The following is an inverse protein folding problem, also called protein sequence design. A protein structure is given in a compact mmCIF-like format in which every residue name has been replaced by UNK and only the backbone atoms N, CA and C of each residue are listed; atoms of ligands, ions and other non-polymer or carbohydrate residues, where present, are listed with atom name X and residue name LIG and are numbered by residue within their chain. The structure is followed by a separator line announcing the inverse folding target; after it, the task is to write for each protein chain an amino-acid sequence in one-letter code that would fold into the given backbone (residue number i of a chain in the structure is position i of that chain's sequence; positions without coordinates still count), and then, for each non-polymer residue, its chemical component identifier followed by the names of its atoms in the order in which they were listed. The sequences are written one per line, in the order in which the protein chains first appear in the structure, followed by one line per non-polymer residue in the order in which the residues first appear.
data_IF_839875805615
#
_entry.id   IF_839875805615
#
_cell.length_a   1.000
_cell.length_b   1.000
_cell.length_c   1.000
_cell.angle_alpha   90.00
_cell.angle_beta   90.00
_cell.angle_gamma   90.00
#
_symmetry.space_group_name_H-M   'P 1'
#
loop_
_entity.id
_entity.type
_entity.pdbx_description
1 polymer ?
#
# COMPACT_ATOMS: atom_id res chain seq x y z
N UNK A 1 3.32 10.41 12.68
CA UNK A 1 3.91 10.88 11.10
C UNK A 1 4.46 9.56 11.02
N UNK A 2 4.33 9.06 10.10
CA UNK A 2 5.45 8.52 9.36
C UNK A 2 6.39 8.84 9.28
N UNK A 3 7.79 8.40 9.95
CA UNK A 3 8.79 9.09 9.98
C UNK A 3 9.80 8.70 8.21
N UNK A 4 10.34 9.61 7.87
CA UNK A 4 10.84 9.16 6.22
C UNK A 4 11.79 8.58 6.24
N UNK A 5 12.91 8.60 7.64
CA UNK A 5 14.19 7.89 7.77
C UNK A 5 13.86 6.60 8.33
N UNK A 6 12.68 6.18 8.57
CA UNK A 6 12.03 4.37 9.01
C UNK A 6 11.55 4.15 7.68
N UNK A 7 11.61 4.92 6.45
CA UNK A 7 10.93 4.29 5.35
C UNK A 7 11.70 2.68 4.55
N UNK A 8 11.45 1.47 4.72
CA UNK A 8 12.56 0.95 3.97
C UNK A 8 11.96 0.85 2.31
N UNK A 9 12.54 -0.72 2.54
CA UNK A 9 11.87 -0.94 0.41
C UNK A 9 10.69 -0.40 0.30
N UNK A 10 10.59 -0.38 -1.01
CA UNK A 10 9.26 0.06 -1.79
C UNK A 10 9.07 -1.37 -2.78
N UNK A 11 8.30 -2.83 -2.32
CA UNK A 11 7.99 -4.06 -3.15
C UNK A 11 7.10 -3.45 -3.86
N UNK A 12 6.78 -4.63 -5.57
CA UNK A 12 5.75 -4.45 -6.41
C UNK A 12 5.33 -5.75 -6.55
N UNK A 13 3.75 -5.86 -5.97
CA UNK A 13 2.92 -7.26 -6.45
C UNK A 13 3.14 -6.97 -8.15
N UNK A 14 3.02 -8.53 -8.34
CA UNK A 14 3.10 -8.81 -9.78
C UNK A 14 1.73 -9.50 -10.06
N UNK A 15 1.10 -9.54 -11.41
CA UNK A 15 -0.20 -10.04 -11.74
C UNK A 15 0.34 -11.86 -11.93
N UNK A 16 -0.27 -12.82 -11.28
CA UNK A 16 0.05 -14.06 -11.44
C UNK A 16 -0.21 -14.32 -12.71
N UNK A 17 0.02 -15.74 -13.52
CA UNK A 17 -0.74 -16.63 -14.53
C UNK A 17 -2.22 -16.82 -14.27
N UNK A 18 -2.12 -17.53 -12.75
CA UNK A 18 -3.66 -17.90 -11.97
C UNK A 18 -3.42 -17.47 -10.75
N UNK A 19 -4.99 -17.21 -9.95
CA UNK A 19 -4.98 -16.16 -9.14
C UNK A 19 -5.36 -17.68 -8.01
N UNK A 20 -4.15 -17.82 -6.89
CA UNK A 20 -4.34 -18.84 -5.77
C UNK A 20 -5.47 -18.91 -4.77
N UNK A 21 -6.75 -19.32 -4.63
CA UNK A 21 -7.38 -19.52 -3.47
C UNK A 21 -6.90 -18.08 -2.41
N UNK A 22 -7.48 -17.72 -1.77
CA UNK A 22 -7.43 -16.45 -0.86
C UNK A 22 -6.35 -15.25 -1.20
N UNK A 23 -6.42 -15.05 -2.63
CA UNK A 23 -5.25 -13.80 -3.10
C UNK A 23 -6.21 -13.20 -3.24
N UNK A 24 -5.73 -11.60 -2.68
CA UNK A 24 -6.26 -9.95 -2.72
C UNK A 24 -6.05 -9.46 -4.28
N UNK A 25 -6.93 -9.36 -5.33
CA UNK A 25 -6.91 -8.89 -6.34
C UNK A 25 -8.32 -7.89 -6.12
N UNK A 26 -7.80 -6.53 -6.59
CA UNK A 26 -8.80 -5.23 -6.64
C UNK A 26 -8.44 -4.93 -8.00
N UNK A 27 -9.66 -3.92 -8.28
CA UNK A 27 -9.35 -2.68 -9.14
C UNK A 27 -8.63 -1.73 -9.38
N UNK A 28 -7.98 -1.48 -7.76
CA UNK A 28 -7.90 -0.22 -7.68
C UNK A 28 -6.29 -0.48 -7.28
N UNK A 29 -5.27 0.60 -7.75
CA UNK A 29 -3.97 0.65 -6.87
C UNK A 29 -4.17 0.57 -5.62
N UNK A 30 -3.19 -0.35 -4.48
CA UNK A 30 -3.28 -0.31 -3.70
C UNK A 30 -1.63 -0.15 -2.93
N UNK A 31 -1.18 0.61 -1.83
CA UNK A 31 -0.49 0.61 -0.81
C UNK A 31 -0.34 -0.21 0.47
N UNK A 32 0.23 -1.25 0.88
CA UNK A 32 0.45 -1.51 1.92
C UNK A 32 1.88 -1.59 2.92
N UNK A 33 1.41 -0.67 4.06
CA UNK A 33 2.94 -0.01 4.35
C UNK A 33 2.87 -0.82 6.27
N UNK A 34 4.15 -1.64 6.01
CA UNK A 34 3.95 -2.17 7.51
C UNK A 34 4.43 -1.56 8.30
N UNK A 35 3.66 -0.74 9.32
CA UNK A 35 3.78 0.19 10.64
C UNK A 35 4.63 -0.69 11.60
N UNK A 36 4.61 -2.13 12.22
CA UNK A 36 5.28 -2.62 13.01
C UNK A 36 5.13 -4.38 12.72
N UNK A 37 6.39 -5.30 13.03
CA UNK A 37 6.04 -6.46 13.07
C UNK A 37 6.38 -6.78 11.41
N UNK A 38 6.03 -8.18 11.04
CA UNK A 38 5.54 -8.45 9.58
C UNK A 38 5.06 -8.74 8.36
N UNK A 39 5.24 -8.91 7.78
CA UNK A 39 3.79 -8.90 6.55
C UNK A 39 4.25 -9.81 5.52
N UNK A 40 4.23 -10.07 4.89
CA UNK A 40 4.66 -11.02 3.43
C UNK A 40 3.66 -11.22 2.73
N UNK A 41 3.90 -11.79 1.66
CA UNK A 41 3.29 -11.69 0.14
C UNK A 41 3.62 -13.06 -0.45
N UNK A 42 2.90 -14.20 -0.70
CA UNK A 42 3.31 -15.39 -1.16
C UNK A 42 3.89 -15.57 -2.47
N UNK A 43 3.09 -14.70 -3.06
CA UNK A 43 3.15 -14.74 -4.91
C UNK A 43 4.36 -14.59 -5.03
N UNK A 44 5.26 -14.14 -4.65
CA UNK A 44 6.65 -13.64 -4.63
C UNK A 44 7.73 -13.92 -3.91
N UNK A 45 8.70 -14.76 -3.76
CA UNK A 45 9.57 -14.63 -2.95
C UNK A 45 10.11 -14.30 -2.29
N UNK A 46 10.56 -12.66 -3.06
CA UNK A 46 11.54 -11.76 -2.08
C UNK A 46 10.82 -11.05 -1.40
N UNK A 47 9.16 -11.31 -1.52
CA UNK A 47 7.81 -10.53 -0.79
C UNK A 47 7.77 -11.31 0.02
N UNK A 48 7.74 -12.52 0.82
CA UNK A 48 7.39 -13.68 1.78
C UNK A 48 7.95 -13.00 2.92
N UNK A 49 8.39 -11.64 3.02
CA UNK A 49 8.96 -11.13 4.49
C UNK A 49 9.29 -9.87 4.39
N UNK A 50 8.15 -9.14 4.85
CA UNK A 50 8.40 -7.60 4.92
C UNK A 50 8.34 -6.84 6.32
N UNK A 51 9.13 -6.28 6.85
CA UNK A 51 9.56 -5.49 8.15
C UNK A 51 8.95 -4.60 7.88
N UNK A 52 9.00 -3.70 9.30
CA UNK A 52 9.01 -2.28 9.43
C UNK A 52 9.50 -1.21 8.51
N UNK A 53 8.37 -0.44 8.22
CA UNK A 53 8.95 0.51 7.02
C UNK A 53 8.61 0.16 5.90
N UNK A 54 9.08 -0.96 5.80
CA UNK A 54 9.05 -1.70 3.99
C UNK A 54 7.39 -1.67 3.67
N UNK A 55 7.77 -1.43 2.23
CA UNK A 55 6.27 -1.14 1.45
C UNK A 55 5.83 -1.94 0.84
N UNK A 56 4.54 -2.66 -0.26
CA UNK A 56 3.57 -2.83 -0.92
C UNK A 56 2.99 -2.06 -1.65
N UNK A 57 2.96 -1.91 -2.81
CA UNK A 57 3.09 -1.20 -3.99
C UNK A 57 2.22 -2.52 -4.73
N UNK A 58 0.96 -2.44 -4.32
CA UNK A 58 0.12 -3.56 -5.89
C UNK A 58 -0.85 -2.69 -6.63
N UNK A 59 -0.27 -2.65 -7.93
CA UNK A 59 -0.61 -2.02 -9.00
C UNK A 59 -2.36 -2.79 -9.11
N UNK A 60 -3.13 -1.56 -9.86
CA UNK A 60 -4.79 -2.13 -10.47
C UNK A 60 -4.61 -3.37 -11.25
N UNK A 61 -5.02 -4.51 -10.43
CA UNK A 61 -5.75 -5.95 -10.96
C UNK A 61 -4.59 -6.44 -10.76
N UNK A 62 -2.83 -6.55 -9.84
CA UNK A 62 -1.70 -6.96 -9.48
C UNK A 62 -2.60 -7.65 -7.93
N UNK A 63 -2.11 -8.90 -7.79
CA UNK A 63 -2.60 -9.54 -6.88
C UNK A 63 -1.70 -10.13 -5.33
N UNK A 64 -1.95 -9.97 -4.38
CA UNK A 64 -1.19 -10.30 -4.06
C UNK A 64 -1.84 -11.38 -2.39
N UNK A 65 -1.12 -12.36 -2.42
CA UNK A 65 -1.46 -13.55 -0.97
C UNK A 65 -0.91 -13.15 0.07
N UNK A 66 -1.48 -12.51 1.10
CA UNK A 66 -0.81 -12.30 2.19
C UNK A 66 -0.53 -13.43 3.11
N UNK A 67 0.97 -12.70 3.75
CA UNK A 67 1.08 -14.04 4.83
C UNK A 67 0.86 -13.24 6.17
N UNK A 68 -0.05 -13.77 7.01
CA UNK A 68 -0.09 -13.73 8.26
C UNK A 68 0.18 -14.26 9.19
N UNK A 69 1.20 -14.88 9.51
CA UNK A 69 1.37 -16.19 10.64
C UNK A 69 1.88 -15.72 11.55
N UNK A 70 2.68 -14.17 11.35
CA UNK A 70 3.24 -13.48 12.37
C UNK A 70 2.36 -12.13 12.87
N UNK A 71 2.41 -11.70 13.93
CA UNK A 71 2.24 -10.32 14.22
C UNK A 71 2.63 -9.51 13.23
N UNK A 72 1.48 -8.49 12.97
CA UNK A 72 1.63 -7.05 12.00
C UNK A 72 0.70 -6.14 12.61
N UNK A 73 0.95 -4.74 12.29
CA UNK A 73 0.22 -3.39 12.29
C UNK A 73 0.78 -2.84 10.75
N UNK A 74 -0.74 -2.78 10.19
CA UNK A 74 -0.38 -2.57 8.41
C UNK A 74 -1.31 -1.65 8.03
N UNK A 75 -0.91 -0.34 7.58
CA UNK A 75 -1.57 0.52 6.91
C UNK A 75 -1.84 -0.01 5.56
N UNK A 76 -3.28 -0.01 4.91
CA UNK A 76 -3.33 -0.16 3.63
C UNK A 76 -4.18 1.08 2.74
N UNK A 77 -3.45 1.60 1.93
CA UNK A 77 -4.43 2.54 0.70
C UNK A 77 -4.36 2.15 -0.36
N UNK A 78 -5.97 2.29 -0.34
CA UNK A 78 -6.37 2.45 -1.60
C UNK A 78 -7.15 3.00 -2.15
N UNK A 79 -6.49 3.43 -3.60
CA UNK A 79 -6.73 4.55 -4.52
C UNK A 79 -7.33 4.41 -5.20
N UNK A 80 -8.75 5.08 -5.20
CA UNK A 80 -9.90 4.38 -6.39
C UNK A 80 -10.49 6.41 -7.00
N UNK A 81 -10.54 6.23 -8.14
CA UNK A 81 -10.50 7.71 -8.64
C UNK A 81 -10.98 8.64 -8.12
N UNK A 82 -12.33 8.47 -7.49
CA UNK A 82 -13.04 9.43 -6.86
C UNK A 82 -13.06 9.74 -4.74
N UNK A 83 -12.01 8.20 -4.38
CA UNK A 83 -11.70 8.23 -2.92
C UNK A 83 -10.83 7.54 -2.60
N UNK A 84 -10.17 8.19 -1.53
CA UNK A 84 -8.79 7.32 -0.99
C UNK A 84 -9.31 6.46 0.22
N UNK A 85 -9.41 5.30 0.39
CA UNK A 85 -9.34 4.52 1.72
C UNK A 85 -8.13 4.59 2.43
N UNK A 86 -8.55 4.12 3.60
CA UNK A 86 -7.65 3.70 4.87
C UNK A 86 -7.90 2.67 5.28
N UNK A 87 -7.03 1.63 5.39
CA UNK A 87 -7.78 0.55 6.81
C UNK A 87 -6.29 0.73 6.76
N UNK A 88 -6.69 0.28 8.44
CA UNK A 88 -5.59 -0.13 9.50
C UNK A 88 -6.25 -1.50 9.92
N UNK A 89 -4.88 -2.24 10.00
CA UNK A 89 -5.26 -3.68 10.22
C UNK A 89 -3.84 -4.06 11.74
N UNK A 90 -4.17 -4.85 12.36
CA UNK A 90 -3.96 -4.58 13.52
C UNK A 90 -4.05 -6.53 14.16
N UNK A 91 -3.24 -7.46 13.47
CA UNK A 91 -3.29 -9.21 13.50
C UNK A 91 -3.08 -9.55 14.85
N UNK A 92 -2.38 -8.57 15.62
CA UNK A 92 -2.43 -9.25 16.75
C UNK A 92 -3.87 -8.97 17.87
N UNK A 93 -4.98 -8.43 17.64
CA UNK A 93 -6.11 -8.04 17.91
C UNK A 93 -7.51 -8.42 17.46
N UNK A 94 -7.04 -8.26 16.17
CA UNK A 94 -8.34 -8.50 14.81
C UNK A 94 -7.71 -9.51 13.33
N UNK A 95 -8.12 -10.07 12.65
CA UNK A 95 -8.18 -10.81 11.78
C UNK A 95 -7.19 -10.02 10.87
N UNK A 96 -6.57 -10.01 9.76
CA UNK A 96 -5.82 -9.15 8.45
C UNK A 96 -7.34 -9.12 7.34
N UNK A 97 -8.31 -9.94 7.93
CA UNK A 97 -9.85 -9.84 6.91
C UNK A 97 -10.23 -8.91 7.19
N UNK A 98 -10.27 -8.04 8.58
CA UNK A 98 -11.27 -7.41 8.96
C UNK A 98 -10.44 -5.80 9.08
N UNK A 99 -10.33 -5.13 8.87
CA UNK A 99 -9.25 -3.54 9.59
C UNK A 99 -9.98 -3.13 10.63
N UNK A 100 -9.40 -2.74 11.26
CA UNK A 100 -9.46 -2.32 12.90
C UNK A 100 -10.28 -1.27 12.80
N UNK A 101 -9.57 -0.04 11.95
CA UNK A 101 -10.00 1.02 11.03
C UNK A 101 -10.02 1.25 10.11
N UNK A 102 -11.45 1.52 9.21
CA UNK A 102 -11.37 2.37 8.12
C UNK A 102 -12.05 3.17 7.68
N UNK A 103 -11.38 4.46 6.90
CA UNK A 103 -11.70 5.83 6.67
C UNK A 103 -11.60 6.06 5.41
N UNK A 104 -13.07 6.50 4.60
CA UNK A 104 -12.98 6.64 3.45
C UNK A 104 -12.79 8.67 2.83
N UNK A 105 -11.96 8.97 2.64
CA UNK A 105 -11.46 10.06 2.25
C UNK A 105 -12.12 10.77 0.81
N UNK A 106 -12.67 11.89 0.38
CA UNK A 106 -13.14 12.27 -0.87
C UNK A 106 -11.55 12.40 -1.37
N UNK A 107 -11.20 11.96 -2.65
CA UNK A 107 -10.14 12.06 -3.33
C UNK A 107 -10.20 13.59 -4.06
N UNK A 108 -9.05 14.38 -3.31
CA UNK A 108 -8.92 15.58 -4.42
C UNK A 108 -7.68 14.89 -4.95
N UNK A 109 -7.94 14.58 -6.13
CA UNK A 109 -6.69 14.37 -6.60
C UNK A 109 -6.53 15.26 -8.06
N UNK A 110 -5.54 16.43 -7.56
CA UNK A 110 -5.53 17.02 -8.59
C UNK A 110 -4.20 16.56 -9.02
N UNK A 111 -4.46 16.53 -11.04
CA UNK A 111 -3.73 16.14 -11.58
C UNK A 111 -2.32 15.00 -11.36
N UNK A 112 -1.15 16.09 -10.09
CA UNK A 112 -0.06 15.15 -9.37
C UNK A 112 -0.47 14.02 -9.16
N UNK A 113 -1.03 13.53 -8.30
CA UNK A 113 -1.46 12.45 -7.48
C UNK A 113 -1.89 11.09 -8.15
N UNK A 114 -2.17 11.36 -9.53
CA UNK A 114 -2.66 10.37 -10.85
C UNK A 114 -1.43 10.32 -11.38
N UNK A 115 -0.64 11.16 -11.75
CA UNK A 115 0.81 11.54 -12.19
C UNK A 115 1.54 10.43 -11.41
N UNK A 116 1.59 10.66 -10.33
CA UNK A 116 2.34 9.59 -9.21
C UNK A 116 2.08 7.91 -9.18
N UNK A 117 0.57 8.03 -9.19
CA UNK A 117 0.01 6.41 -9.28
C UNK A 117 0.46 5.85 -10.42
N UNK A 118 0.90 6.79 -11.67
CA UNK A 118 0.88 6.43 -13.04
C UNK A 118 2.52 5.97 -12.80
N UNK A 119 3.29 7.03 -12.55
CA UNK A 119 4.40 6.51 -12.61
C UNK A 119 5.08 5.27 -11.69
N UNK A 120 3.84 5.16 -10.69
CA UNK A 120 4.59 4.15 -9.45
C UNK A 120 4.31 2.79 -10.64
N UNK A 121 2.92 2.65 -11.09
CA UNK A 121 2.38 1.89 -11.80
C UNK A 121 3.44 1.78 -12.94
N UNK A 122 4.18 2.22 -13.77
CA UNK A 122 5.51 2.14 -14.52
C UNK A 122 6.38 1.59 -14.35
N UNK A 123 6.60 1.88 -12.64
CA UNK A 123 7.95 1.33 -12.23
C UNK A 123 7.73 0.22 -11.31
N UNK A 124 6.62 -0.52 -11.39
CA UNK A 124 6.52 -2.04 -11.26
C UNK A 124 6.56 -2.75 -12.22
N UNK A 125 7.09 -2.45 -13.32
CA UNK A 125 7.63 -3.04 -14.65
C UNK A 125 8.44 -3.32 -14.54
N UNK A 126 9.74 -2.76 -14.08
CA UNK A 126 11.23 -2.66 -13.73
C UNK A 126 11.55 -1.92 -12.09
N UNK A 127 11.48 -2.78 -11.12
CA UNK A 127 11.12 -2.51 -9.81
C UNK A 127 12.86 -1.92 -8.94
N UNK A 128 13.68 -1.76 -10.11
CA UNK A 128 15.34 -1.63 -9.74
C UNK A 128 15.74 -0.72 -8.96
N UNK A 129 15.19 0.37 -9.67
CA UNK A 129 15.63 2.15 -9.02
C UNK A 129 14.69 2.43 -7.33
N UNK A 130 15.07 1.49 -6.38
CA UNK A 130 14.84 2.11 -5.36
C UNK A 130 14.36 3.81 -4.71
N UNK A 131 16.18 4.40 -5.17
CA UNK A 131 16.23 5.28 -5.37
C UNK A 131 15.29 6.56 -5.78
N UNK A 132 14.79 6.28 -6.75
CA UNK A 132 13.60 6.98 -7.65
C UNK A 132 12.09 6.72 -7.13
N UNK A 133 11.96 5.30 -6.73
CA UNK A 133 10.57 4.84 -6.20
C UNK A 133 10.44 4.91 -4.24
N UNK A 134 11.22 4.93 -3.68
CA UNK A 134 11.25 5.51 -1.98
C UNK A 134 10.68 7.28 -2.14
N UNK A 135 11.58 8.00 -2.67
CA UNK A 135 10.77 9.59 -2.59
C UNK A 135 9.28 10.02 -2.88
N UNK A 136 8.88 9.11 -4.41
CA UNK A 136 7.83 9.06 -4.74
C UNK A 136 6.94 8.43 -3.94
N UNK A 137 6.91 7.59 -3.65
CA UNK A 137 5.85 6.87 -2.63
C UNK A 137 5.57 7.73 -1.94
N UNK A 138 7.07 8.39 -0.98
CA UNK A 138 6.72 9.42 -0.03
C UNK A 138 6.18 10.87 -0.62
N UNK A 139 6.23 11.44 -1.65
CA UNK A 139 5.95 12.49 -1.63
C UNK A 139 4.36 12.34 -1.81
N UNK A 140 3.94 11.21 -2.59
CA UNK A 140 2.61 10.87 -3.01
C UNK A 140 2.05 10.29 -1.18
N UNK A 141 2.45 10.04 -0.57
CA UNK A 141 1.76 9.92 0.57
C UNK A 141 1.86 10.95 1.22
N UNK A 142 2.72 12.19 1.60
CA UNK A 142 2.43 13.05 1.96
C UNK A 142 1.47 14.14 1.38
N UNK A 143 1.00 14.27 0.36
CA UNK A 143 0.23 14.44 -1.17
C UNK A 143 -1.32 14.28 -0.56
N UNK A 144 -1.28 13.14 0.57
CA UNK A 144 -2.73 12.64 1.43
C UNK A 144 -2.80 13.62 2.02
N UNK A 145 -4.51 13.61 2.01
CA UNK A 145 -5.32 15.13 2.50
C UNK A 145 -5.02 14.96 3.86
N UNK A 146 -4.45 15.84 4.68
CA UNK A 146 -4.65 15.88 6.09
C UNK A 146 -5.65 16.08 6.57
N UNK A 147 -6.08 15.32 7.94
CA UNK A 147 -7.52 15.37 8.54
C UNK A 147 -8.43 16.83 8.74
N UNK A 148 -7.17 17.67 8.72
CA UNK A 148 -7.68 19.39 9.14
C UNK A 148 -8.39 20.58 7.91
N UNK A 149 -8.01 19.36 6.12
CA UNK A 149 -8.58 20.10 5.29
C UNK A 149 -9.76 20.44 4.98
N UNK A 150 -11.03 19.33 5.77
CA UNK A 150 -12.17 19.17 5.04
C UNK A 150 -12.98 19.50 6.76
N UNK A 151 -12.26 20.72 7.56
CA UNK A 151 -13.16 21.10 8.31
C UNK A 151 -13.75 22.55 8.31
N UNK A 152 -13.53 22.70 7.36
CA UNK A 152 -14.19 24.56 6.71
C UNK A 152 -15.00 23.64 5.43
N UNK A 153 -16.29 23.68 5.67
CA UNK A 153 -17.38 23.65 4.55
C UNK A 153 -18.53 24.04 5.21
#
# INVERSE_FOLDING_TARGET
MLNPQLLGRVWFASQPASLPVGSLCIDFPRLDIVLRGEYGNLLEAKQQRMVEGEMLFIPARAANLPINNKPVMLLSLVFAPTWLGLSFYDSRTTSLLHPARQIQLPSLQRGEGEAMLTALTHLSRSPLEQNIIQPLVLSFAASLPQRGEYAAG
#
